data_IF_282402060107
#
_entry.id   IF_282402060107
#
_cell.length_a   1.000
_cell.length_b   1.000
_cell.length_c   1.000
_cell.angle_alpha   90.00
_cell.angle_beta   90.00
_cell.angle_gamma   90.00
#
_symmetry.space_group_name_H-M   'P 1'
#
loop_
_entity.id
_entity.type
_entity.pdbx_description
1 polymer ?
#
# COMPACT_ATOMS: atom_id res chain seq x y z
N UNK A 1 -20.74 14.49 3.99
CA UNK A 1 -19.22 13.45 3.85
C UNK A 1 -17.61 14.18 3.56
N UNK A 2 -18.06 15.59 4.01
CA UNK A 2 -16.61 16.59 3.40
C UNK A 2 -16.18 16.33 5.18
N UNK A 3 -16.93 16.80 5.93
CA UNK A 3 -16.43 16.73 7.62
C UNK A 3 -15.59 15.43 7.73
N UNK A 4 -16.26 14.28 7.88
CA UNK A 4 -16.01 12.86 7.94
C UNK A 4 -14.09 13.28 7.46
N UNK A 5 -14.18 13.10 6.27
CA UNK A 5 -12.78 13.24 5.99
C UNK A 5 -11.34 14.02 6.56
N UNK A 6 -11.87 15.28 6.90
CA UNK A 6 -10.86 16.68 7.31
C UNK A 6 -10.70 15.45 9.13
N UNK A 7 -11.80 15.49 10.03
CA UNK A 7 -11.63 14.92 11.02
C UNK A 7 -10.97 13.64 11.65
N UNK A 8 -10.79 12.61 9.67
CA UNK A 8 -9.62 11.65 9.87
C UNK A 8 -8.08 11.79 9.95
N UNK A 9 -8.03 12.81 8.73
CA UNK A 9 -6.67 13.11 8.76
C UNK A 9 -6.22 13.60 10.24
N UNK A 10 -6.76 14.18 10.86
CA UNK A 10 -6.37 15.13 12.20
C UNK A 10 -5.83 14.19 13.15
N UNK A 11 -6.86 12.62 13.11
CA UNK A 11 -6.67 11.55 13.91
C UNK A 11 -5.15 10.63 13.45
N UNK A 12 -4.95 10.78 12.58
CA UNK A 12 -3.75 10.09 12.14
C UNK A 12 -2.77 11.21 12.65
N UNK A 13 -2.80 12.33 12.41
CA UNK A 13 -1.53 13.35 12.81
C UNK A 13 -1.26 13.24 13.70
N UNK A 14 -3.07 13.33 14.64
CA UNK A 14 -2.49 13.09 16.00
C UNK A 14 -2.11 12.23 17.28
N UNK A 15 -2.01 10.94 16.05
CA UNK A 15 -1.14 9.75 16.47
C UNK A 15 0.67 10.17 16.44
N UNK A 16 0.68 10.64 15.16
CA UNK A 16 2.06 10.95 14.87
C UNK A 16 2.57 12.40 15.81
N UNK A 17 2.17 13.22 16.58
CA UNK A 17 2.27 14.52 17.42
C UNK A 17 2.57 13.56 18.38
N UNK A 18 2.13 12.70 18.99
CA UNK A 18 2.14 11.71 20.22
C UNK A 18 3.22 10.55 19.86
N UNK A 19 4.23 10.44 19.28
CA UNK A 19 5.04 9.73 19.17
C UNK A 19 4.70 8.24 19.08
N UNK A 20 3.43 8.17 18.49
CA UNK A 20 2.66 6.39 18.60
C UNK A 20 2.79 6.22 17.04
N UNK A 21 3.31 6.86 16.19
CA UNK A 21 3.23 5.97 14.79
C UNK A 21 4.13 7.03 14.25
N UNK A 22 5.04 6.90 12.94
CA UNK A 22 6.13 7.24 12.48
C UNK A 22 5.42 8.01 11.20
N UNK A 23 4.63 7.47 10.53
CA UNK A 23 4.36 7.56 9.54
C UNK A 23 2.63 7.11 9.30
N UNK A 24 1.63 8.08 8.36
CA UNK A 24 0.36 7.82 8.19
C UNK A 24 -0.17 6.89 7.52
N UNK A 25 0.45 6.02 8.15
CA UNK A 25 -0.23 4.44 7.10
C UNK A 25 -1.50 3.74 7.81
N UNK A 26 -2.06 4.16 8.79
CA UNK A 26 -3.00 3.49 9.26
C UNK A 26 -4.78 3.76 8.73
N UNK A 27 -4.90 2.81 7.86
CA UNK A 27 -6.20 2.80 7.59
C UNK A 27 -7.35 2.51 8.62
N UNK A 28 -7.24 3.94 8.96
CA UNK A 28 -8.80 3.95 9.96
C UNK A 28 -10.17 4.31 9.62
N UNK A 29 -9.74 4.66 8.55
CA UNK A 29 -11.49 4.76 7.34
C UNK A 29 -11.94 3.64 7.44
N UNK A 30 -11.03 2.50 6.91
CA UNK A 30 -11.76 1.12 6.44
C UNK A 30 -12.44 0.81 7.67
N UNK A 31 -12.51 0.69 8.73
CA UNK A 31 -13.55 0.31 10.13
C UNK A 31 -14.62 0.94 9.86
N UNK A 32 -14.10 2.72 9.97
CA UNK A 32 -15.43 3.51 10.04
C UNK A 32 -16.40 3.09 9.07
N UNK A 33 -15.80 2.70 7.95
CA UNK A 33 -17.29 2.29 6.91
C UNK A 33 -17.71 1.16 6.81
N UNK A 34 -17.05 0.32 7.37
CA UNK A 34 -17.73 -0.91 7.73
C UNK A 34 -18.52 -1.02 8.51
N UNK A 35 -18.93 -0.24 9.52
CA UNK A 35 -19.56 0.06 10.65
C UNK A 35 -19.51 1.45 10.83
N UNK A 36 -20.32 1.81 9.50
CA UNK A 36 -20.46 3.46 9.37
C UNK A 36 -22.24 3.83 10.16
N UNK A 37 -22.94 2.30 10.32
CA UNK A 37 -24.15 2.94 11.18
C UNK A 37 -23.93 3.19 12.56
N UNK A 38 -23.03 2.43 13.33
CA UNK A 38 -22.79 2.66 14.87
C UNK A 38 -21.69 3.83 15.11
N UNK A 39 -20.95 3.93 13.82
CA UNK A 39 -20.47 5.40 14.12
C UNK A 39 -21.24 6.51 14.65
N UNK A 40 -22.25 6.87 13.45
CA UNK A 40 -23.23 7.96 13.47
C UNK A 40 -23.59 7.79 15.19
N UNK A 41 -24.19 6.45 14.94
CA UNK A 41 -24.93 6.46 16.34
C UNK A 41 -24.54 6.77 17.44
N UNK A 42 -23.30 6.30 17.68
CA UNK A 42 -22.28 6.59 18.74
C UNK A 42 -21.77 8.17 18.59
N UNK A 43 -21.94 8.91 17.83
CA UNK A 43 -21.37 10.14 18.00
C UNK A 43 -21.96 11.08 17.77
N UNK A 44 -23.69 10.36 18.00
CA UNK A 44 -25.13 11.37 18.04
C UNK A 44 -25.53 11.00 19.44
N UNK A 45 -25.59 10.07 19.81
CA UNK A 45 -25.61 9.73 21.11
C UNK A 45 -24.57 10.58 22.12
N UNK A 46 -23.26 10.98 21.76
CA UNK A 46 -22.15 11.48 22.27
C UNK A 46 -22.32 12.76 22.46
N UNK A 47 -22.49 13.13 21.10
CA UNK A 47 -23.14 15.08 21.20
C UNK A 47 -24.53 15.43 21.94
N UNK A 48 -25.11 14.53 21.93
CA UNK A 48 -26.53 14.58 22.61
C UNK A 48 -26.82 14.62 24.34
N UNK A 49 -26.00 13.64 24.50
CA UNK A 49 -26.21 12.83 26.25
C UNK A 49 -24.97 12.69 26.76
N UNK A 50 -23.73 12.80 25.81
CA UNK A 50 -22.63 13.08 26.78
C UNK A 50 -21.69 11.75 27.04
N UNK A 51 -22.30 10.61 26.65
CA UNK A 51 -22.43 9.37 26.29
C UNK A 51 -20.84 8.92 25.72
N UNK A 52 -19.35 9.12 26.49
CA UNK A 52 -18.49 9.10 25.68
C UNK A 52 -17.78 7.76 25.34
N UNK A 53 -18.09 6.65 26.40
CA UNK A 53 -17.26 5.59 26.94
C UNK A 53 -17.51 5.05 26.01
N UNK A 54 -18.92 4.27 25.06
CA UNK A 54 -18.69 3.93 24.05
C UNK A 54 -18.45 4.08 22.75
N UNK A 55 -18.37 5.54 22.65
CA UNK A 55 -17.62 6.12 21.52
C UNK A 55 -15.51 5.92 21.53
N UNK A 56 -15.36 6.25 22.83
CA UNK A 56 -13.87 6.01 23.13
C UNK A 56 -13.69 4.47 22.81
N UNK A 57 -14.48 3.59 23.12
CA UNK A 57 -13.89 2.00 23.08
C UNK A 57 -14.14 1.83 21.22
N UNK A 58 -15.30 2.18 21.07
CA UNK A 58 -15.47 2.27 19.32
C UNK A 58 -14.22 2.49 18.76
N UNK A 59 -13.29 3.61 19.03
CA UNK A 59 -12.90 4.12 18.34
C UNK A 59 -11.46 3.51 18.60
N UNK A 60 -10.69 3.35 19.99
CA UNK A 60 -10.11 2.20 20.05
C UNK A 60 -10.11 0.99 19.19
N UNK A 61 -11.19 0.34 19.33
CA UNK A 61 -11.73 -0.82 18.52
C UNK A 61 -11.05 -0.60 17.26
N UNK A 62 -11.74 0.49 16.27
CA UNK A 62 -11.05 1.03 15.15
C UNK A 62 -9.48 0.73 14.92
N UNK A 63 -8.72 1.39 15.90
CA UNK A 63 -7.38 1.34 15.54
C UNK A 63 -6.79 0.37 15.53
N UNK A 64 -7.18 -0.34 17.22
CA UNK A 64 -6.77 -2.43 16.88
C UNK A 64 -7.03 -2.76 15.86
N UNK A 65 -8.21 -2.88 15.41
CA UNK A 65 -8.48 -3.70 14.16
C UNK A 65 -7.59 -3.32 13.07
N UNK A 66 -7.53 -1.48 12.61
CA UNK A 66 -6.76 -1.34 11.35
C UNK A 66 -5.04 -1.50 11.72
N UNK A 67 -4.67 -1.52 13.05
CA UNK A 67 -3.52 -1.57 12.94
C UNK A 67 -2.88 -3.06 13.02
N UNK A 68 -3.78 -4.17 13.43
CA UNK A 68 -3.48 -5.70 13.00
C UNK A 68 -3.43 -5.55 11.63
N UNK A 69 -4.21 -5.34 10.85
CA UNK A 69 -4.71 -5.34 9.41
C UNK A 69 -3.58 -4.65 8.38
N UNK A 70 -2.71 -3.26 8.97
CA UNK A 70 -1.30 -2.66 8.61
C UNK A 70 -0.89 -3.92 8.47
N UNK A 71 -0.51 -4.18 9.64
CA UNK A 71 0.59 -4.74 9.57
C UNK A 71 1.05 -6.68 9.28
N UNK A 72 -0.25 -7.06 8.94
CA UNK A 72 -0.36 -8.47 8.26
C UNK A 72 -0.45 -8.36 6.69
N UNK A 73 -1.22 -6.92 5.85
CA UNK A 73 -0.44 -6.38 5.01
C UNK A 73 1.29 -6.61 4.56
N UNK A 74 1.59 -5.49 5.85
CA UNK A 74 3.01 -5.05 5.50
C UNK A 74 3.85 -6.51 5.45
N UNK A 75 3.62 -7.50 6.00
CA UNK A 75 4.10 -8.64 6.03
C UNK A 75 4.12 -9.06 5.00
N UNK A 76 2.47 -9.97 4.80
CA UNK A 76 2.78 -10.30 3.08
C UNK A 76 3.46 -9.31 1.86
N UNK A 77 3.10 -8.21 1.58
CA UNK A 77 4.15 -7.39 0.98
C UNK A 77 5.86 -7.84 0.65
N UNK A 78 6.24 -7.91 2.31
CA UNK A 78 7.44 -8.37 2.83
C UNK A 78 7.93 -9.50 2.21
N UNK A 79 7.22 -10.68 2.49
CA UNK A 79 7.05 -11.81 2.17
C UNK A 79 6.74 -12.60 0.42
N UNK A 80 6.02 -11.19 -0.41
CA UNK A 80 6.30 -11.26 -1.60
C UNK A 80 7.22 -10.54 -2.46
N UNK A 81 8.08 -10.03 -1.78
CA UNK A 81 9.11 -9.07 -2.18
C UNK A 81 10.20 -10.08 -1.82
N UNK A 82 10.48 -10.73 -0.70
CA UNK A 82 11.33 -11.95 -0.36
C UNK A 82 11.67 -12.82 -1.78
N UNK A 83 10.08 -13.47 -1.51
CA UNK A 83 10.31 -14.67 -2.91
C UNK A 83 10.24 -13.89 -4.16
N UNK A 84 9.85 -12.85 -4.47
CA UNK A 84 10.17 -11.83 -5.74
C UNK A 84 11.69 -11.67 -6.30
N UNK A 85 12.39 -11.53 -5.06
CA UNK A 85 14.22 -11.30 -5.13
C UNK A 85 14.36 -12.96 -5.42
N UNK A 86 14.23 -14.09 -4.84
CA UNK A 86 14.45 -15.27 -4.73
C UNK A 86 14.42 -15.78 -6.33
N UNK A 87 12.89 -15.44 -6.76
CA UNK A 87 13.01 -16.43 -8.10
C UNK A 87 13.22 -15.43 -9.09
N UNK A 88 13.70 -13.71 -9.16
CA UNK A 88 14.80 -13.37 -10.05
C UNK A 88 15.74 -13.43 -10.12
N UNK A 89 16.99 -13.95 -8.99
CA UNK A 89 18.07 -14.53 -8.76
C UNK A 89 18.10 -15.89 -9.63
N UNK A 90 17.10 -16.32 -9.35
CA UNK A 90 17.48 -17.79 -10.02
C UNK A 90 16.54 -17.92 -11.39
N UNK A 91 15.64 -17.28 -11.60
CA UNK A 91 15.49 -16.99 -13.01
C UNK A 91 16.25 -16.48 -14.44
N UNK A 92 15.95 -15.13 -13.41
CA UNK A 92 17.10 -14.17 -14.37
C UNK A 92 18.31 -13.29 -13.92
N UNK A 93 18.94 -14.11 -13.37
CA UNK A 93 20.60 -13.68 -12.90
C UNK A 93 20.98 -12.70 -13.62
N UNK A 94 20.98 -12.50 -14.96
CA UNK A 94 21.85 -12.11 -15.70
C UNK A 94 21.49 -10.20 -15.76
N UNK A 95 19.97 -9.95 -15.07
CA UNK A 95 19.31 -9.02 -14.82
C UNK A 95 18.87 -8.49 -13.68
N UNK A 96 19.08 -9.29 -12.62
CA UNK A 96 19.34 -9.54 -11.22
C UNK A 96 19.77 -7.90 -10.51
N UNK A 97 19.34 -7.36 -10.26
CA UNK A 97 19.46 -6.01 -9.08
C UNK A 97 18.56 -5.69 -8.45
N UNK A 98 19.03 -5.71 -6.77
CA UNK A 98 18.19 -5.46 -5.72
C UNK A 98 17.05 -4.35 -5.75
N UNK A 99 17.36 -3.50 -6.49
CA UNK A 99 17.24 -1.79 -6.51
C UNK A 99 15.95 -1.74 -8.05
N UNK A 100 16.05 -2.85 -8.81
CA UNK A 100 15.46 -3.33 -9.62
C UNK A 100 13.89 -3.91 -9.03
N UNK A 101 14.09 -5.01 -8.33
CA UNK A 101 12.94 -5.41 -7.56
C UNK A 101 12.29 -4.59 -7.10
N UNK A 102 13.06 -3.88 -6.10
CA UNK A 102 12.53 -2.78 -4.65
C UNK A 102 11.57 -1.79 -5.59
N UNK A 103 12.17 -1.53 -6.61
CA UNK A 103 11.81 0.21 -7.67
C UNK A 103 10.19 -0.50 -7.71
N UNK A 104 9.88 -2.21 -8.33
CA UNK A 104 8.91 -2.22 -8.80
C UNK A 104 8.00 -2.57 -7.58
N UNK A 105 8.19 -2.87 -5.96
CA UNK A 105 7.53 -2.79 -4.98
C UNK A 105 6.92 -1.43 -4.50
N UNK A 106 8.17 -0.51 -4.76
CA UNK A 106 7.36 1.13 -4.70
C UNK A 106 6.80 1.35 -5.80
N UNK A 107 6.66 0.80 -7.24
CA UNK A 107 6.04 1.22 -8.06
C UNK A 107 5.41 0.06 -9.09
N UNK A 108 4.42 -0.35 -8.13
CA UNK A 108 3.55 -1.22 -8.96
C UNK A 108 2.57 -1.35 -10.06
N UNK A 109 2.48 -0.14 -10.72
CA UNK A 109 2.37 0.53 -12.25
C UNK A 109 3.94 0.89 -12.16
N UNK A 110 5.13 0.07 -13.02
CA UNK A 110 6.17 0.51 -13.28
C UNK A 110 6.32 1.03 -14.98
N UNK A 111 6.92 1.37 -15.47
CA UNK A 111 7.61 1.76 -17.42
C UNK A 111 8.86 2.17 -17.49
N UNK A 112 9.52 1.94 -18.66
CA UNK A 112 10.82 2.27 -18.85
C UNK A 112 11.69 3.19 -17.99
N UNK A 113 11.06 4.12 -18.30
CA UNK A 113 11.77 5.63 -17.29
C UNK A 113 11.73 6.00 -15.87
N UNK A 114 11.14 4.57 -15.31
CA UNK A 114 11.25 4.54 -13.68
C UNK A 114 12.31 3.79 -13.20
N UNK A 115 12.86 2.50 -14.26
CA UNK A 115 14.10 1.78 -14.33
C UNK A 115 15.24 2.42 -15.07
N UNK A 116 15.34 3.62 -15.88
CA UNK A 116 16.10 4.20 -16.11
C UNK A 116 16.60 5.56 -15.32
N UNK A 117 15.71 5.83 -14.71
CA UNK A 117 16.23 6.86 -13.40
C UNK A 117 16.74 6.42 -12.42
N UNK A 118 16.40 5.08 -12.02
CA UNK A 118 16.65 4.83 -10.53
C UNK A 118 17.89 3.73 -10.76
N UNK A 119 17.95 2.91 -11.86
CA UNK A 119 19.27 1.90 -12.27
C UNK A 119 20.68 2.83 -12.90
N UNK A 120 20.19 4.35 -13.21
CA UNK A 120 20.95 4.94 -14.26
C UNK A 120 21.52 4.40 -15.23
N UNK A 121 20.44 3.43 -16.06
CA UNK A 121 21.30 2.66 -17.89
C UNK A 121 20.27 3.38 -18.76
N UNK A 122 20.68 2.98 -20.21
CA UNK A 122 20.04 2.88 -20.83
C UNK A 122 18.71 2.70 -21.35
N UNK A 123 17.87 3.35 -21.81
CA UNK A 123 16.52 2.96 -22.15
C UNK A 123 16.54 1.28 -22.89
N UNK A 124 17.54 0.73 -23.89
CA UNK A 124 17.46 -0.13 -23.97
C UNK A 124 17.49 -1.44 -23.40
N UNK A 125 18.33 -1.25 -22.39
CA UNK A 125 18.60 -2.66 -21.03
C UNK A 125 17.74 -2.16 -20.45
N UNK A 126 16.53 -0.92 -19.89
CA UNK A 126 15.57 -0.82 -19.01
C UNK A 126 14.41 -1.75 -19.56
N UNK A 127 14.40 -1.16 -21.44
CA UNK A 127 13.30 -2.25 -21.27
C UNK A 127 13.31 -3.56 -21.40
N UNK A 128 14.69 -3.99 -22.24
CA UNK A 128 15.21 -5.32 -21.57
C UNK A 128 14.81 -6.35 -20.04
N UNK A 129 15.25 -5.44 -19.10
CA UNK A 129 15.00 -5.82 -17.86
C UNK A 129 13.29 -6.30 -18.06
N UNK A 130 12.93 -5.23 -17.89
CA UNK A 130 11.42 -5.66 -17.69
C UNK A 130 10.72 -6.41 -18.49
N UNK A 131 11.03 -6.94 -20.01
CA UNK A 131 10.83 -8.00 -20.59
C UNK A 131 11.00 -9.04 -19.89
N UNK A 132 12.23 -9.27 -19.48
CA UNK A 132 12.78 -10.67 -19.15
C UNK A 132 11.89 -11.10 -17.54
N UNK A 133 11.43 -9.30 -16.76
CA UNK A 133 10.82 -10.07 -15.56
C UNK A 133 9.19 -10.46 -15.72
N UNK A 134 9.08 -9.87 -17.43
CA UNK A 134 7.38 -10.05 -18.05
C UNK A 134 7.54 -11.82 -18.14
N UNK A 135 8.61 -11.90 -18.89
CA UNK A 135 8.79 -13.35 -19.28
C UNK A 135 8.63 -14.76 -18.16
N UNK A 136 9.38 -14.47 -16.96
CA UNK A 136 9.52 -14.96 -15.93
C UNK A 136 8.06 -14.62 -14.58
N UNK A 137 7.22 -13.97 -15.57
CA UNK A 137 5.75 -13.90 -15.04
C UNK A 137 6.27 -13.34 -13.13
N UNK A 138 7.04 -12.06 -13.39
CA UNK A 138 6.66 -11.34 -11.96
C UNK A 138 6.15 -9.72 -12.63
N UNK A 139 6.10 -9.77 -13.60
CA UNK A 139 5.35 -8.43 -14.82
C UNK A 139 4.40 -8.83 -15.33
N UNK A 140 3.17 -7.97 -15.70
CA UNK A 140 2.61 -8.11 -16.88
C UNK A 140 2.31 -7.15 -17.64
N UNK A 141 2.24 -7.06 -18.92
CA UNK A 141 2.38 -5.81 -19.82
C UNK A 141 1.34 -5.43 -20.36
N UNK A 142 0.77 -3.82 -20.00
CA UNK A 142 -0.21 -3.32 -20.67
C UNK A 142 0.09 -1.97 -21.55
N UNK A 143 -0.59 -2.03 -22.82
CA UNK A 143 -0.80 -0.83 -23.23
C UNK A 143 -1.36 -0.07 -23.33
N UNK A 144 -0.96 1.16 -22.68
CA UNK A 144 -2.20 2.39 -22.29
C UNK A 144 -1.43 3.62 -23.64
N UNK A 145 -2.42 3.82 -24.51
CA UNK A 145 -2.31 5.15 -25.39
C UNK A 145 -0.57 4.19 -26.10
N UNK A 146 0.27 5.42 -25.88
CA UNK A 146 1.31 5.37 -26.60
C UNK A 146 3.08 4.58 -25.63
N UNK A 147 2.45 4.44 -23.86
CA UNK A 147 3.14 3.98 -23.48
C UNK A 147 2.53 2.41 -23.59
N UNK A 148 3.80 1.53 -22.26
CA UNK A 148 3.72 0.41 -22.11
C UNK A 148 4.13 0.80 -20.52
N UNK A 149 3.39 0.01 -19.98
CA UNK A 149 3.08 -0.05 -18.85
C UNK A 149 3.16 -1.57 -18.26
N UNK A 150 3.99 -1.96 -17.27
CA UNK A 150 4.48 -2.88 -16.56
C UNK A 150 4.05 -3.01 -15.09
N UNK A 151 3.46 -4.40 -14.96
CA UNK A 151 2.04 -4.16 -13.77
C UNK A 151 3.02 -5.38 -13.19
N UNK A 152 2.87 -4.78 -11.64
CA UNK A 152 3.18 -6.22 -10.47
C UNK A 152 1.70 -6.41 -10.31
N UNK A 153 1.41 -7.25 -11.00
CA UNK A 153 -0.05 -7.80 -10.18
C UNK A 153 -0.57 -8.63 -8.93
N UNK A 154 0.31 -9.19 -8.76
CA UNK A 154 0.25 -10.09 -7.28
C UNK A 154 0.76 -8.77 -6.52
N UNK A 155 1.60 -7.75 -6.31
CA UNK A 155 1.29 -6.72 -5.24
C UNK A 155 0.31 -5.51 -5.42
N UNK A 156 -0.17 -5.37 -6.72
CA UNK A 156 -1.44 -4.53 -6.44
C UNK A 156 -2.90 -5.75 -5.91
N UNK A 157 -3.17 -7.02 -5.96
CA UNK A 157 -4.09 -7.58 -5.38
C UNK A 157 -3.99 -7.64 -3.92
N UNK A 158 -2.83 -7.75 -3.52
CA UNK A 158 -2.32 -7.53 -2.14
C UNK A 158 -2.96 -6.02 -1.64
N UNK A 159 -2.52 -5.17 -2.73
CA UNK A 159 -2.76 -3.57 -2.15
C UNK A 159 -4.15 -3.17 -2.08
N UNK A 160 -4.83 -3.95 -2.79
CA UNK A 160 -6.64 -3.86 -3.45
C UNK A 160 -7.58 -4.71 -2.12
N UNK A 161 -6.73 -5.54 -0.99
CA UNK A 161 -7.32 -5.95 -0.43
C UNK A 161 -7.18 -5.41 1.11
#
# INVERSE_FOLDING_TARGET
>A
MMAMAEQRIINILYLILNDLIDIPILYLSSYIIENKHDYYRLLNQTNKLGEWEEWIIFMLKAVEVTSIQTIEKINTIRALLDNTIEKVQINAPKIYKKELVELLFEQPYSKIEFVVNRLKVERKAASRYLKELEKIGILESQKVGRETLYINKKLIEILKK
#
